data_IF_924467858170
#
_entry.id   IF_924467858170
#
_cell.length_a   1.000
_cell.length_b   1.000
_cell.length_c   1.000
_cell.angle_alpha   90.00
_cell.angle_beta   90.00
_cell.angle_gamma   90.00
#
_symmetry.space_group_name_H-M   'P 1'
#
loop_
_entity.id
_entity.type
_entity.pdbx_description
1 polymer ?
#
# COMPACT_ATOMS: atom_id res chain seq x y z
N UNK A 1 -13.17 52.33 47.10
CA UNK A 1 -13.41 50.68 46.88
C UNK A 1 -11.55 50.19 47.34
N UNK A 2 -12.00 49.35 48.86
CA UNK A 2 -10.72 48.73 49.20
C UNK A 2 -9.94 47.86 48.27
N UNK A 3 -9.29 47.75 47.23
CA UNK A 3 -8.57 46.95 46.42
C UNK A 3 -7.25 46.49 47.50
N UNK A 4 -7.07 47.30 48.43
CA UNK A 4 -5.86 46.49 49.10
C UNK A 4 -6.73 44.98 49.66
N UNK A 5 -7.61 44.91 50.12
CA UNK A 5 -8.38 43.63 51.06
C UNK A 5 -8.49 42.55 49.94
N UNK A 6 -8.28 42.89 48.63
CA UNK A 6 -8.64 41.61 48.19
C UNK A 6 -7.73 40.93 47.03
N UNK A 7 -6.05 41.70 47.09
CA UNK A 7 -4.83 41.49 46.70
C UNK A 7 -4.43 39.70 47.04
N UNK A 8 -4.86 39.69 48.36
CA UNK A 8 -4.71 37.83 48.28
C UNK A 8 -5.45 36.72 48.20
N UNK A 9 -6.71 37.34 47.65
CA UNK A 9 -7.57 36.36 46.97
C UNK A 9 -7.79 36.32 45.31
N UNK A 10 -7.01 37.50 44.82
CA UNK A 10 -6.50 37.98 43.44
C UNK A 10 -5.57 37.08 42.93
N UNK A 11 -4.51 37.15 44.05
CA UNK A 11 -3.14 36.27 44.14
C UNK A 11 -3.29 34.51 43.80
N UNK A 12 -4.49 34.29 44.77
CA UNK A 12 -5.00 32.63 45.03
C UNK A 12 -5.84 32.13 43.36
N UNK A 13 -6.34 33.20 42.82
CA UNK A 13 -7.12 32.99 41.31
C UNK A 13 -6.31 32.93 40.46
N UNK A 14 -4.96 33.95 40.35
CA UNK A 14 -4.36 33.52 39.16
C UNK A 14 -3.22 32.43 39.32
N UNK A 15 -2.84 31.77 40.99
CA UNK A 15 -2.06 31.12 41.24
C UNK A 15 -3.37 29.73 40.61
N UNK A 16 -4.61 29.89 40.68
CA UNK A 16 -5.37 28.90 40.35
C UNK A 16 -6.03 28.51 38.97
N UNK A 17 -5.58 29.65 38.10
CA UNK A 17 -5.51 29.92 36.37
C UNK A 17 -4.10 29.17 36.34
N UNK A 18 -3.15 29.34 36.44
CA UNK A 18 -1.85 28.85 35.67
C UNK A 18 -2.05 27.44 36.02
N UNK A 19 -2.54 26.69 37.22
CA UNK A 19 -2.40 25.49 37.53
C UNK A 19 -3.49 24.78 36.31
N UNK A 20 -4.42 25.16 36.08
CA UNK A 20 -5.38 24.76 35.13
C UNK A 20 -5.19 25.00 34.06
N UNK A 21 -4.20 26.20 33.34
CA UNK A 21 -3.32 26.05 32.26
C UNK A 21 -1.69 25.15 31.59
N UNK A 22 -1.82 24.87 33.27
CA UNK A 22 -0.19 23.58 33.06
C UNK A 22 -0.98 22.30 33.19
N UNK A 23 -2.28 22.06 33.56
CA UNK A 23 -2.93 20.89 33.85
C UNK A 23 -3.53 20.69 31.91
N UNK A 24 -4.00 21.49 31.51
CA UNK A 24 -4.42 21.87 30.00
C UNK A 24 -3.84 20.97 28.98
N UNK A 25 -2.44 22.16 29.20
CA UNK A 25 -1.07 21.82 28.41
C UNK A 25 -0.77 20.40 28.45
N UNK A 26 -0.51 19.94 29.87
CA UNK A 26 -0.02 18.63 29.92
C UNK A 26 -1.31 17.64 29.64
N UNK A 27 -2.07 17.41 29.64
CA UNK A 27 -2.97 16.67 29.33
C UNK A 27 -3.06 16.46 27.46
N UNK A 28 -3.16 18.07 26.93
CA UNK A 28 -3.08 17.91 25.39
C UNK A 28 -1.95 17.16 25.05
N UNK A 29 -0.60 17.92 25.66
CA UNK A 29 0.56 17.27 25.27
C UNK A 29 0.66 15.75 25.32
N UNK A 30 0.05 15.46 26.45
CA UNK A 30 0.47 13.66 26.35
C UNK A 30 -0.65 13.12 25.24
N UNK A 31 -1.52 13.71 25.09
CA UNK A 31 -2.63 13.06 24.30
C UNK A 31 -1.94 13.20 22.66
N UNK A 32 -1.54 13.90 22.53
CA UNK A 32 -0.62 14.44 21.11
C UNK A 32 0.33 13.39 21.37
N UNK A 33 1.07 13.22 21.65
CA UNK A 33 2.43 12.19 21.99
C UNK A 33 1.81 11.18 22.00
N UNK A 34 0.99 10.22 22.54
CA UNK A 34 0.28 9.11 22.26
C UNK A 34 -0.30 8.89 20.90
N UNK A 35 -1.05 9.76 20.27
CA UNK A 35 -1.57 10.15 18.92
C UNK A 35 -0.32 9.71 17.64
N UNK A 36 0.98 10.75 18.31
CA UNK A 36 1.84 10.79 17.46
C UNK A 36 2.68 9.08 17.39
N UNK A 37 3.04 8.83 18.51
CA UNK A 37 3.31 7.23 18.72
C UNK A 37 2.44 6.08 17.47
N UNK A 38 1.26 6.46 18.48
CA UNK A 38 0.29 4.98 16.88
C UNK A 38 0.50 5.71 15.87
N UNK A 39 0.30 6.95 15.29
CA UNK A 39 0.83 7.10 13.81
C UNK A 39 1.77 6.41 13.49
N UNK A 40 3.09 6.70 14.20
CA UNK A 40 4.43 6.44 13.54
C UNK A 40 4.38 4.50 13.93
N UNK A 41 4.09 3.58 14.84
CA UNK A 41 3.92 2.46 14.60
C UNK A 41 3.17 2.35 13.40
N UNK A 42 2.00 2.60 13.38
CA UNK A 42 1.63 2.45 11.88
C UNK A 42 1.90 2.49 10.86
N UNK A 43 2.84 3.68 10.71
CA UNK A 43 3.88 3.65 9.63
C UNK A 43 5.21 2.97 9.37
N UNK A 44 5.76 2.59 10.97
CA UNK A 44 6.52 1.20 10.56
C UNK A 44 5.97 0.17 10.30
N UNK A 45 4.82 -0.11 11.06
CA UNK A 45 4.15 -1.43 10.25
C UNK A 45 4.03 -1.65 8.60
N UNK A 46 3.55 -0.76 7.88
CA UNK A 46 3.26 -0.47 7.04
C UNK A 46 4.47 -0.73 6.34
N UNK A 47 5.91 0.09 6.70
CA UNK A 47 6.80 -0.14 5.91
C UNK A 47 7.65 -1.41 5.86
N UNK A 48 7.03 -2.08 7.10
CA UNK A 48 7.79 -3.41 7.44
C UNK A 48 6.63 -4.24 6.31
N UNK A 49 5.60 -3.81 5.88
CA UNK A 49 4.78 -4.97 5.32
C UNK A 49 5.47 -4.28 3.66
N UNK A 50 5.53 -3.43 3.55
CA UNK A 50 6.12 -2.69 2.04
C UNK A 50 7.42 -3.80 1.53
N UNK A 51 8.58 -3.51 2.59
CA UNK A 51 10.00 -4.45 2.75
C UNK A 51 9.69 -6.19 2.70
N UNK A 52 8.56 -6.83 3.03
CA UNK A 52 8.34 -8.08 3.30
C UNK A 52 7.96 -8.38 1.63
N UNK A 53 6.88 -7.55 1.11
CA UNK A 53 6.34 -7.81 0.09
C UNK A 53 7.63 -7.56 -1.18
N UNK A 54 8.75 -6.63 -0.91
CA UNK A 54 9.49 -6.58 -1.97
C UNK A 54 10.58 -7.54 -1.83
N UNK A 55 10.79 -8.16 -0.74
CA UNK A 55 11.61 -9.71 -0.34
C UNK A 55 11.04 -10.76 -1.04
N UNK A 56 9.40 -10.82 -1.20
CA UNK A 56 8.50 -11.72 -1.75
C UNK A 56 9.18 -11.64 -3.53
N UNK A 57 9.06 -10.27 -3.74
CA UNK A 57 8.80 -10.25 -5.44
C UNK A 57 10.74 -10.61 -5.95
N UNK A 58 11.56 -10.32 -4.93
CA UNK A 58 12.98 -10.24 -5.57
C UNK A 58 13.05 -12.34 -5.60
N UNK A 59 12.34 -12.77 -5.08
CA UNK A 59 12.84 -14.32 -5.01
C UNK A 59 12.88 -15.12 -6.63
N UNK A 60 13.96 -15.35 -6.55
CA UNK A 60 13.74 -16.33 -7.73
C UNK A 60 12.63 -17.42 -7.98
N UNK A 61 12.09 -17.89 -7.19
CA UNK A 61 10.57 -18.71 -7.47
C UNK A 61 9.59 -17.56 -8.11
N UNK A 62 9.61 -16.38 -7.65
CA UNK A 62 8.64 -15.71 -8.60
C UNK A 62 9.11 -15.34 -10.28
N UNK A 63 10.12 -15.28 -9.92
CA UNK A 63 10.82 -15.07 -11.56
C UNK A 63 10.48 -16.20 -13.08
N UNK A 64 10.89 -17.49 -11.81
CA UNK A 64 10.27 -18.50 -12.05
C UNK A 64 8.64 -18.80 -12.71
N UNK A 65 7.50 -18.63 -11.78
CA UNK A 65 6.14 -18.50 -12.15
C UNK A 65 6.12 -17.53 -12.99
N UNK A 66 6.76 -16.35 -13.04
CA UNK A 66 6.07 -15.67 -14.62
C UNK A 66 6.64 -16.06 -15.75
N UNK A 67 8.21 -16.64 -15.41
CA UNK A 67 8.33 -17.17 -16.64
C UNK A 67 7.39 -18.31 -17.50
N UNK A 68 7.27 -19.31 -16.14
CA UNK A 68 5.59 -20.23 -16.40
C UNK A 68 4.61 -19.49 -17.46
N UNK A 69 4.18 -18.51 -17.46
CA UNK A 69 3.35 -17.98 -17.52
C UNK A 69 3.28 -17.65 -19.69
N UNK A 70 4.36 -17.64 -20.09
CA UNK A 70 5.17 -17.95 -21.50
C UNK A 70 4.52 -19.43 -21.99
N UNK A 71 4.84 -20.35 -21.17
CA UNK A 71 4.46 -21.47 -21.99
C UNK A 71 2.46 -21.95 -21.28
N UNK A 72 1.89 -20.95 -21.33
CA UNK A 72 0.24 -21.18 -20.56
C UNK A 72 -0.62 -21.18 -22.18
N UNK A 73 0.02 -20.43 -23.11
CA UNK A 73 -0.50 -20.28 -24.00
C UNK A 73 0.50 -20.60 -25.52
N UNK A 74 0.12 -20.56 -26.37
CA UNK A 74 0.86 -20.87 -27.84
C UNK A 74 1.63 -19.72 -28.13
N UNK A 75 2.75 -20.08 -28.54
CA UNK A 75 4.17 -18.77 -29.09
C UNK A 75 3.49 -17.60 -29.79
N UNK A 76 2.67 -18.14 -31.25
CA UNK A 76 2.09 -17.18 -32.19
C UNK A 76 1.19 -16.49 -31.69
N UNK A 77 0.26 -16.67 -30.49
CA UNK A 77 -0.76 -15.96 -29.70
C UNK A 77 -0.08 -15.04 -28.68
N UNK A 78 1.25 -14.98 -28.96
CA UNK A 78 2.31 -14.09 -27.31
C UNK A 78 3.20 -13.30 -28.15
N UNK A 79 2.91 -12.04 -27.46
CA UNK A 79 3.82 -10.81 -27.50
C UNK A 79 4.88 -10.92 -26.33
N UNK A 80 5.88 -10.85 -26.54
CA UNK A 80 6.56 -11.47 -24.89
C UNK A 80 7.79 -10.31 -24.72
N UNK A 81 7.78 -9.09 -23.79
CA UNK A 81 8.48 -8.32 -23.60
C UNK A 81 8.80 -8.37 -22.41
N UNK A 82 10.61 -9.21 -21.97
CA UNK A 82 10.62 -9.06 -20.42
C UNK A 82 12.27 -8.21 -20.79
N UNK A 83 12.36 -7.03 -19.40
CA UNK A 83 13.28 -6.57 -19.54
C UNK A 83 13.98 -6.70 -17.54
N UNK A 84 14.67 -7.23 -17.31
CA UNK A 84 15.08 -7.55 -15.70
C UNK A 84 13.94 -8.06 -15.28
N UNK A 85 13.15 -7.41 -14.07
CA UNK A 85 12.23 -7.42 -13.37
C UNK A 85 11.10 -7.20 -13.43
N UNK A 86 10.68 -6.07 -15.24
CA UNK A 86 9.72 -5.62 -15.33
C UNK A 86 9.09 -6.75 -16.89
N UNK A 87 8.22 -7.10 -17.09
CA UNK A 87 7.50 -8.00 -17.94
C UNK A 87 6.19 -6.85 -18.36
N UNK A 88 6.09 -6.81 -20.26
CA UNK A 88 4.71 -6.55 -21.01
C UNK A 88 4.73 -7.94 -22.02
N UNK A 89 3.34 -8.10 -21.45
CA UNK A 89 3.27 -9.01 -22.52
C UNK A 89 1.99 -8.83 -23.17
N UNK A 90 1.42 -9.27 -24.32
CA UNK A 90 0.15 -9.27 -25.19
C UNK A 90 -0.07 -10.45 -25.76
N UNK A 91 -1.21 -11.08 -25.40
CA UNK A 91 -1.94 -12.45 -25.21
C UNK A 91 -3.29 -11.33 -26.59
N UNK A 92 -3.36 -12.53 -27.76
CA UNK A 92 -3.92 -12.16 -28.82
C UNK A 92 -4.77 -13.55 -29.17
N UNK A 93 -6.31 -13.45 -29.40
CA UNK A 93 -6.88 -14.11 -29.86
C UNK A 93 -6.59 -15.98 -29.48
N UNK A 94 -7.08 -15.24 -27.82
CA UNK A 94 -7.31 -16.01 -26.69
C UNK A 94 -8.85 -16.73 -26.40
N UNK A 95 -9.20 -18.04 -26.19
CA UNK A 95 -10.22 -18.48 -26.12
C UNK A 95 -11.03 -18.70 -24.24
N UNK A 96 -12.10 -18.38 -24.09
CA UNK A 96 -12.79 -18.50 -22.76
C UNK A 96 -12.03 -19.31 -21.80
N UNK A 97 -11.28 -20.72 -21.86
CA UNK A 97 -10.80 -21.27 -21.07
C UNK A 97 -9.22 -20.74 -21.23
N UNK A 98 -8.33 -20.29 -22.02
CA UNK A 98 -7.15 -19.89 -22.04
C UNK A 98 -7.08 -18.51 -21.57
N UNK A 99 -7.99 -17.84 -21.47
CA UNK A 99 -8.46 -16.96 -20.86
C UNK A 99 -8.53 -16.79 -18.96
N UNK A 100 -9.40 -17.56 -18.84
CA UNK A 100 -9.54 -18.31 -17.03
C UNK A 100 -8.08 -18.87 -16.63
N UNK A 101 -7.62 -19.67 -17.72
CA UNK A 101 -6.34 -19.97 -17.03
C UNK A 101 -5.26 -19.03 -16.50
N UNK A 102 -5.09 -17.90 -18.25
CA UNK A 102 -4.50 -16.95 -17.54
C UNK A 102 -4.74 -16.06 -16.52
N UNK A 103 -5.53 -15.63 -16.47
CA UNK A 103 -6.34 -14.79 -15.26
C UNK A 103 -6.18 -15.07 -13.90
N UNK A 104 -6.41 -16.31 -13.84
CA UNK A 104 -6.13 -17.65 -12.59
C UNK A 104 -4.96 -17.65 -12.35
N UNK A 105 -3.11 -17.67 -12.92
CA UNK A 105 -2.30 -17.51 -13.03
C UNK A 105 -1.48 -16.13 -12.36
N UNK A 106 -2.08 -15.55 -13.39
CA UNK A 106 -1.75 -13.92 -12.94
C UNK A 106 -1.78 -13.23 -11.85
N UNK A 107 -3.44 -13.67 -11.06
CA UNK A 107 -3.61 -12.97 -10.23
C UNK A 107 -3.27 -13.87 -8.51
N UNK A 108 -2.60 -15.21 -8.99
CA UNK A 108 -1.21 -16.15 -8.18
C UNK A 108 -0.19 -15.74 -7.99
N UNK A 109 0.47 -14.81 -8.94
CA UNK A 109 1.36 -14.13 -9.01
C UNK A 109 1.86 -13.06 -8.10
N UNK A 110 2.41 -13.31 -6.88
CA UNK A 110 3.39 -12.50 -6.47
C UNK A 110 3.93 -11.12 -6.77
N UNK A 111 3.67 -10.82 -7.92
CA UNK A 111 3.98 -9.85 -8.46
C UNK A 111 3.44 -7.55 -8.48
N UNK A 112 3.94 -6.94 -8.65
CA UNK A 112 3.07 -5.65 -8.56
C UNK A 112 2.47 -5.75 -10.25
N UNK A 113 0.98 -5.44 -10.46
CA UNK A 113 0.24 -5.69 -11.71
C UNK A 113 0.12 -3.98 -11.78
N UNK A 114 0.86 -3.49 -13.09
CA UNK A 114 0.80 -1.86 -13.44
C UNK A 114 -0.55 -2.57 -14.53
N UNK A 115 -0.45 -3.02 -15.19
CA UNK A 115 -1.48 -2.57 -16.26
C UNK A 115 -2.54 -4.22 -16.04
N UNK A 116 -3.24 -4.48 -16.51
CA UNK A 116 -4.44 -5.32 -16.75
C UNK A 116 -5.53 -5.10 -17.80
N UNK A 117 -5.35 -5.36 -19.04
CA UNK A 117 -6.81 -4.69 -19.48
C UNK A 117 -7.12 -6.08 -20.30
N UNK A 118 -8.53 -6.16 -20.24
CA UNK A 118 -9.18 -7.70 -21.05
C UNK A 118 -10.11 -7.09 -21.97
N UNK A 119 -9.62 -7.21 -23.20
CA UNK A 119 -10.64 -6.86 -24.60
C UNK A 119 -11.45 -7.90 -25.40
N UNK A 120 -12.66 -8.04 -25.02
CA UNK A 120 -13.35 -9.15 -25.98
C UNK A 120 -13.69 -8.31 -27.75
N UNK A 121 -12.86 -9.50 -28.61
CA UNK A 121 -12.81 -9.01 -30.12
C UNK A 121 -13.62 -10.74 -30.52
N UNK A 122 -14.93 -10.65 -30.65
CA UNK A 122 -15.75 -11.34 -31.34
C UNK A 122 -15.97 -12.37 -30.51
N UNK A 123 -15.69 -13.90 -30.93
CA UNK A 123 -15.23 -15.01 -29.71
C UNK A 123 -14.04 -14.98 -29.18
N UNK A 124 -13.38 -14.02 -29.24
CA UNK A 124 -11.97 -14.26 -29.02
C UNK A 124 -11.62 -13.13 -27.55
N UNK A 125 -10.22 -12.85 -26.99
CA UNK A 125 -9.97 -12.11 -26.34
C UNK A 125 -8.46 -11.94 -26.05
N UNK A 126 -8.11 -10.34 -26.14
CA UNK A 126 -7.56 -9.64 -26.43
C UNK A 126 -7.21 -9.37 -24.73
N UNK A 127 -5.36 -9.72 -24.30
CA UNK A 127 -4.96 -9.41 -22.96
C UNK A 127 -3.64 -8.82 -23.03
N UNK A 128 -3.87 -7.38 -22.45
CA UNK A 128 -2.82 -6.58 -22.13
C UNK A 128 -2.23 -6.92 -20.70
N UNK A 129 -1.08 -6.95 -20.41
CA UNK A 129 -0.43 -7.04 -18.91
C UNK A 129 1.14 -6.50 -18.95
N UNK A 130 1.30 -6.03 -18.22
CA UNK A 130 2.00 -5.34 -17.45
C UNK A 130 2.83 -5.48 -15.98
N UNK A 131 3.59 -5.78 -15.47
CA UNK A 131 3.63 -6.14 -14.55
C UNK A 131 5.59 -6.30 -13.55
N UNK A 132 5.60 -5.65 -12.54
CA UNK A 132 6.87 -5.76 -11.59
C UNK A 132 7.32 -6.45 -10.65
N UNK A 133 8.60 -6.79 -10.53
CA UNK A 133 8.92 -7.74 -9.60
C UNK A 133 10.29 -7.48 -8.85
#
# INVERSE_FOLDING_TARGET
MNWQKYQNELMVLAAAMLMLLAYSYKHNQSSSQIIQAQKTQEAVHTLKHAIALKKVWKNKKTKQKVDKLKILVPAAKLRWNKKSNKLQASFVNLTSLELNKLTTHILNLAVQIQLLDIQKIGAAYKVEFKCNW
#
